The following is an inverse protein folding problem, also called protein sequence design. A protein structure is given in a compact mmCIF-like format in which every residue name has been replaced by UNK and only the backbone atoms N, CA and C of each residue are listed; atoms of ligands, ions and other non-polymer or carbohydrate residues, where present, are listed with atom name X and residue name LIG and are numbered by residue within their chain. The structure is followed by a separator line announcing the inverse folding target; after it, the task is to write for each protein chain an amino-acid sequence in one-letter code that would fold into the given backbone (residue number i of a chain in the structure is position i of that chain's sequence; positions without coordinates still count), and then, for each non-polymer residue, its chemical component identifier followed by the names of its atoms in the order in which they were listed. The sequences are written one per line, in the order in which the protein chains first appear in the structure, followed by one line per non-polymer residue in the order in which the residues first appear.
data_IF_328182880716
#
_entry.id   IF_328182880716
#
_cell.length_a   1.000
_cell.length_b   1.000
_cell.length_c   1.000
_cell.angle_alpha   90.00
_cell.angle_beta   90.00
_cell.angle_gamma   90.00
#
_symmetry.space_group_name_H-M   'P 1'
#
loop_
_entity.id
_entity.type
_entity.pdbx_description
1 polymer ?
#
# COMPACT_ATOMS: atom_id res chain seq x y z
N UNK A 1 -10.07 5.45 30.65
CA UNK A 1 -9.60 4.90 29.48
C UNK A 1 -9.06 5.84 28.28
N UNK A 2 -7.77 6.19 28.38
CA UNK A 2 -6.94 6.73 27.09
C UNK A 2 -6.25 5.68 26.48
N UNK A 3 -7.04 5.50 25.41
CA UNK A 3 -6.32 4.61 23.98
C UNK A 3 -5.25 4.90 23.74
N UNK A 4 -4.30 4.46 23.68
CA UNK A 4 -2.75 4.44 23.49
C UNK A 4 -2.80 4.76 22.10
N UNK A 5 -2.16 6.01 21.37
CA UNK A 5 -1.97 6.43 19.90
C UNK A 5 -0.90 5.46 19.59
N UNK A 6 -1.03 4.40 19.24
CA UNK A 6 0.16 3.88 18.47
C UNK A 6 0.94 4.48 17.60
N UNK A 7 2.07 4.33 17.80
CA UNK A 7 3.04 5.42 16.89
C UNK A 7 2.87 4.15 15.04
N UNK A 8 3.13 5.00 14.65
CA UNK A 8 2.97 4.40 13.35
C UNK A 8 4.66 3.88 13.35
N UNK A 9 5.25 3.23 13.95
CA UNK A 9 6.17 2.30 14.01
C UNK A 9 6.89 1.27 12.71
N UNK A 10 5.89 1.62 11.67
CA UNK A 10 5.89 0.31 10.85
C UNK A 10 7.24 0.91 9.95
N UNK A 11 8.24 0.75 9.73
CA UNK A 11 9.45 1.31 8.93
C UNK A 11 8.89 1.20 7.16
N UNK A 12 9.19 2.24 6.87
CA UNK A 12 8.96 2.67 5.68
C UNK A 12 9.19 0.83 4.66
N UNK A 13 9.80 0.59 4.63
CA UNK A 13 9.76 -0.85 3.94
C UNK A 13 8.30 -1.77 4.22
N UNK A 14 7.86 -1.82 5.65
CA UNK A 14 7.11 -2.63 5.98
C UNK A 14 5.79 -1.76 5.63
N UNK A 15 5.73 -0.05 5.58
CA UNK A 15 4.45 0.52 4.85
C UNK A 15 4.55 -0.03 3.48
N UNK A 16 5.60 -0.07 2.83
CA UNK A 16 5.35 -0.32 1.50
C UNK A 16 4.98 -1.76 0.96
N UNK A 17 5.51 -2.98 1.63
CA UNK A 17 5.09 -4.23 1.58
C UNK A 17 3.47 -4.30 2.08
N UNK A 18 3.10 -3.66 2.97
CA UNK A 18 1.65 -3.92 3.24
C UNK A 18 0.77 -3.15 2.14
N UNK A 19 0.93 -2.04 1.86
CA UNK A 19 -0.12 -1.20 0.45
C UNK A 19 0.09 -2.29 -0.72
N UNK A 20 1.35 -2.62 -0.89
CA UNK A 20 1.68 -4.14 -1.53
C UNK A 20 0.89 -5.05 -1.61
N UNK A 21 0.58 -5.55 -0.50
CA UNK A 21 0.06 -6.86 -0.20
C UNK A 21 -1.61 -6.30 0.11
N UNK A 22 -2.01 -5.26 0.26
CA UNK A 22 -3.36 -4.62 -0.08
C UNK A 22 -3.65 -4.78 -1.23
N UNK A 23 -3.15 -3.96 -2.40
CA UNK A 23 -2.95 -3.91 -3.85
C UNK A 23 -3.64 -4.83 -4.24
N UNK A 24 -2.62 -5.70 -4.17
CA UNK A 24 -3.01 -7.61 -4.72
C UNK A 24 -4.04 -8.24 -4.30
N UNK A 25 -4.44 -7.88 -2.86
CA UNK A 25 -5.78 -8.85 -2.33
C UNK A 25 -6.95 -7.51 -3.06
N UNK A 26 -7.14 -6.54 -3.14
CA UNK A 26 -7.95 -5.66 -3.64
C UNK A 26 -8.07 -6.06 -4.85
N UNK A 27 -7.06 -5.83 -5.72
CA UNK A 27 -6.96 -6.83 -7.28
C UNK A 27 -7.86 -8.18 -7.60
N UNK A 28 -7.47 -9.15 -6.94
CA UNK A 28 -7.94 -10.14 -6.63
C UNK A 28 -9.68 -10.54 -6.30
N UNK A 29 -9.87 -9.52 -5.57
CA UNK A 29 -11.33 -9.22 -4.99
C UNK A 29 -12.35 -8.69 -5.88
N UNK A 30 -11.91 -7.92 -6.43
CA UNK A 30 -12.61 -6.58 -7.48
C UNK A 30 -12.77 -7.37 -8.34
N UNK A 31 -13.93 -8.12 -8.51
CA UNK A 31 -14.50 -8.85 -9.86
C UNK A 31 -14.97 -8.14 -11.15
N UNK A 32 -15.16 -6.29 -10.98
CA UNK A 32 -15.16 -5.39 -11.80
C UNK A 32 -13.88 -4.97 -12.55
N UNK A 33 -13.26 -3.92 -12.31
CA UNK A 33 -12.48 -3.07 -13.49
C UNK A 33 -11.20 -3.67 -13.33
N UNK A 34 -10.83 -4.20 -11.71
CA UNK A 34 -9.56 -5.02 -11.73
C UNK A 34 -9.33 -6.02 -12.55
N UNK A 35 -10.36 -6.93 -12.58
CA UNK A 35 -10.00 -8.64 -12.68
C UNK A 35 -11.00 -8.70 -14.27
N UNK A 36 -11.30 -7.82 -14.92
CA UNK A 36 -12.44 -7.77 -15.95
C UNK A 36 -11.86 -7.51 -16.91
N UNK A 37 -11.33 -5.98 -16.61
CA UNK A 37 -10.69 -5.08 -17.75
C UNK A 37 -9.06 -4.53 -17.64
N UNK A 38 -8.84 -5.68 -16.45
CA UNK A 38 -7.05 -5.53 -15.83
C UNK A 38 -6.60 -4.00 -15.41
N UNK A 39 -7.86 -3.16 -15.19
CA UNK A 39 -7.13 -1.54 -15.41
C UNK A 39 -7.18 -1.62 -13.77
N UNK A 40 -6.58 -1.18 -12.83
CA UNK A 40 -6.72 -0.11 -10.96
C UNK A 40 -8.05 0.42 -11.18
N UNK A 41 -8.72 0.26 -10.71
CA UNK A 41 -10.39 1.06 -10.34
C UNK A 41 -9.44 1.74 -9.30
N UNK A 42 -10.43 2.99 -8.67
CA UNK A 42 -9.81 4.16 -8.07
C UNK A 42 -9.17 3.43 -6.79
N UNK A 43 -9.46 2.64 -6.08
CA UNK A 43 -9.19 2.21 -4.78
C UNK A 43 -7.71 1.70 -5.35
N UNK A 44 -7.74 0.76 -5.98
CA UNK A 44 -6.25 0.01 -6.92
C UNK A 44 -5.36 1.22 -7.11
N UNK A 45 -5.90 2.20 -7.84
CA UNK A 45 -4.49 3.44 -8.12
C UNK A 45 -4.24 3.76 -6.86
N UNK A 46 -5.29 4.09 -5.63
CA UNK A 46 -4.67 4.51 -4.44
C UNK A 46 -3.36 4.04 -3.82
N UNK A 47 -3.95 2.87 -3.51
CA UNK A 47 -2.84 2.04 -2.84
C UNK A 47 -1.61 1.64 -3.76
N UNK A 48 -1.69 1.73 -4.81
CA UNK A 48 -0.38 1.81 -5.97
C UNK A 48 0.20 3.14 -5.78
N UNK A 49 -0.27 4.43 -5.88
CA UNK A 49 0.37 5.65 -5.35
C UNK A 49 1.27 5.53 -4.22
N UNK A 50 0.77 4.95 -3.46
CA UNK A 50 1.13 4.86 -1.75
C UNK A 50 1.92 4.23 -1.58
N UNK A 51 2.31 3.53 -2.22
CA UNK A 51 3.15 1.62 -2.87
C UNK A 51 4.25 2.70 -3.14
N UNK A 52 4.09 3.79 -4.54
CA UNK A 52 4.86 4.56 -4.93
C UNK A 52 5.86 5.43 -4.08
N UNK A 53 5.02 6.53 -3.19
CA UNK A 53 5.52 6.67 -2.09
C UNK A 53 6.18 6.31 -1.36
N UNK A 54 5.79 5.29 -0.45
CA UNK A 54 6.25 4.79 0.28
C UNK A 54 7.47 3.90 0.20
N UNK A 55 7.79 3.32 -1.21
CA UNK A 55 8.94 2.19 -1.80
C UNK A 55 10.04 3.86 -2.01
N UNK A 56 9.47 5.11 -2.73
CA UNK A 56 10.52 5.92 -3.02
C UNK A 56 11.23 6.55 -2.03
N UNK A 57 10.64 6.55 -0.78
CA UNK A 57 10.90 6.82 0.80
C UNK A 57 11.55 5.78 1.00
N UNK A 58 11.81 4.58 1.03
CA UNK A 58 12.54 3.71 1.19
C UNK A 58 13.91 3.59 0.46
N UNK A 59 13.25 4.07 -0.59
CA UNK A 59 15.00 4.23 -1.71
C UNK A 59 15.91 5.67 -1.54
N UNK A 60 15.30 6.41 -1.21
CA UNK A 60 15.86 7.90 -0.42
C UNK A 60 16.55 7.56 0.71
N UNK A 61 15.91 6.94 1.54
CA UNK A 61 16.86 6.18 2.78
C UNK A 61 17.02 4.70 2.83
N UNK A 62 18.01 4.39 2.14
CA UNK A 62 18.05 2.75 2.33
C UNK A 62 18.59 2.89 3.82
N UNK A 63 18.37 1.90 4.53
CA UNK A 63 18.48 1.71 5.96
C UNK A 63 20.43 1.16 6.29
N UNK A 64 21.34 2.04 6.33
CA UNK A 64 22.54 1.68 5.48
C UNK A 64 23.30 0.68 7.27
#
# INVERSE_FOLDING_TARGET
MTTPSEPPDHPPHTRAANLYRDWLIHAASCKDTCRVQGVDCEEAQHLREEYRAASDAVRAFPEG
#
